data_IF_063623866798
#
_entry.id   IF_063623866798
#
_cell.length_a   1.000
_cell.length_b   1.000
_cell.length_c   1.000
_cell.angle_alpha   90.00
_cell.angle_beta   90.00
_cell.angle_gamma   90.00
#
_symmetry.space_group_name_H-M   'P 1'
#
loop_
_entity.id
_entity.type
_entity.pdbx_description
1 polymer ?
#
# COMPACT_ATOMS: atom_id res chain seq x y z
N UNK A 1 -19.57 -1.21 23.37
CA UNK A 1 -19.46 0.39 23.26
C UNK A 1 -18.21 0.37 22.36
N UNK A 2 -18.60 1.05 21.11
CA UNK A 2 -17.62 1.34 20.19
C UNK A 2 -16.47 2.41 20.69
N UNK A 3 -15.33 1.99 20.27
CA UNK A 3 -14.21 3.34 20.90
C UNK A 3 -14.55 4.98 19.61
N UNK A 4 -15.49 4.76 18.84
CA UNK A 4 -16.29 5.70 18.07
C UNK A 4 -17.02 6.58 19.51
N UNK A 5 -17.88 6.15 20.22
CA UNK A 5 -18.10 6.47 21.08
C UNK A 5 -17.52 6.70 22.18
N UNK A 6 -16.21 6.71 22.43
CA UNK A 6 -15.24 7.17 23.54
C UNK A 6 -14.21 8.30 22.69
N UNK A 7 -14.14 8.33 21.28
CA UNK A 7 -13.98 9.24 20.53
C UNK A 7 -15.04 10.77 20.41
N UNK A 8 -15.81 10.47 20.05
CA UNK A 8 -17.50 11.51 20.25
C UNK A 8 -17.23 12.01 21.26
N UNK A 9 -17.15 11.20 22.92
CA UNK A 9 -16.88 11.66 24.14
C UNK A 9 -15.66 12.71 24.35
N UNK A 10 -14.58 12.15 24.12
CA UNK A 10 -13.81 12.93 24.36
C UNK A 10 -13.64 13.99 23.26
N UNK A 11 -14.33 14.35 22.16
CA UNK A 11 -14.36 15.29 21.03
C UNK A 11 -15.78 16.60 21.58
N UNK A 12 -16.47 16.25 22.42
CA UNK A 12 -17.24 17.25 22.97
C UNK A 12 -16.83 17.64 24.66
N UNK A 13 -15.72 16.54 24.79
CA UNK A 13 -14.97 17.25 25.94
C UNK A 13 -14.15 18.09 25.34
N UNK A 14 -13.71 18.09 24.40
CA UNK A 14 -12.23 19.37 23.78
C UNK A 14 -13.30 20.26 23.45
N UNK A 15 -14.46 20.36 22.66
CA UNK A 15 -15.10 21.32 22.34
C UNK A 15 -15.67 22.21 23.79
N UNK A 16 -16.29 21.13 24.75
CA UNK A 16 -16.13 22.42 25.83
C UNK A 16 -15.76 23.12 26.69
N UNK A 17 -14.19 22.85 26.74
CA UNK A 17 -13.22 22.88 27.20
C UNK A 17 -12.60 24.60 26.41
N UNK A 18 -12.43 24.03 25.13
CA UNK A 18 -12.72 25.28 24.22
C UNK A 18 -13.70 26.55 24.27
N UNK A 19 -14.94 26.27 24.91
CA UNK A 19 -16.17 27.17 24.63
C UNK A 19 -16.26 28.44 26.23
N UNK A 20 -15.00 27.85 26.99
CA UNK A 20 -14.70 28.54 28.30
C UNK A 20 -13.82 30.13 28.02
N UNK A 21 -13.30 30.49 26.62
CA UNK A 21 -11.71 31.70 26.85
C UNK A 21 -12.57 31.88 24.96
N UNK A 22 -13.82 33.20 24.99
CA UNK A 22 -12.50 34.12 23.95
C UNK A 22 -14.88 34.90 23.72
N UNK A 23 -15.46 35.34 24.21
CA UNK A 23 -15.85 36.34 23.65
C UNK A 23 -15.44 37.40 23.23
N UNK A 24 -14.34 37.01 22.24
CA UNK A 24 -13.81 38.25 21.14
C UNK A 24 -12.95 37.99 20.34
N UNK A 25 -12.92 37.86 19.14
CA UNK A 25 -12.21 37.61 18.31
C UNK A 25 -13.19 37.42 16.63
N UNK A 26 -13.52 38.01 16.04
CA UNK A 26 -13.68 38.34 14.46
C UNK A 26 -12.61 38.16 13.58
N UNK A 27 -11.37 37.28 14.02
CA UNK A 27 -10.38 36.82 13.04
C UNK A 27 -10.73 35.89 12.07
N UNK A 28 -10.11 36.03 10.70
CA UNK A 28 -10.45 35.62 10.12
C UNK A 28 -9.72 34.13 10.10
N UNK A 29 -10.73 33.22 10.37
CA UNK A 29 -10.11 31.49 10.30
C UNK A 29 -8.55 31.52 9.59
N UNK A 30 -7.54 31.14 10.37
CA UNK A 30 -6.38 30.99 9.69
C UNK A 30 -6.75 29.48 8.52
N UNK A 31 -6.35 29.87 6.84
CA UNK A 31 -6.62 28.95 6.01
C UNK A 31 -5.81 27.92 6.55
N UNK A 32 -5.13 27.39 6.81
CA UNK A 32 -4.79 26.10 7.42
C UNK A 32 -5.68 25.36 8.12
N UNK A 33 -6.19 25.79 8.86
CA UNK A 33 -7.48 25.13 9.53
C UNK A 33 -7.98 24.52 9.13
N UNK A 34 -8.78 25.48 7.73
CA UNK A 34 -9.88 25.18 6.90
C UNK A 34 -9.45 23.84 6.22
N UNK A 35 -8.28 24.10 5.36
CA UNK A 35 -7.48 22.96 5.07
C UNK A 35 -7.22 21.85 5.65
N UNK A 36 -7.46 21.37 6.64
CA UNK A 36 -7.27 20.42 7.78
C UNK A 36 -8.91 19.61 8.41
N UNK A 37 -9.29 20.49 8.74
CA UNK A 37 -10.56 20.53 8.59
C UNK A 37 -11.86 19.49 7.63
N UNK A 38 -11.07 20.31 5.93
CA UNK A 38 -11.96 19.51 4.92
C UNK A 38 -11.12 18.43 4.79
N UNK A 39 -9.89 17.97 5.08
CA UNK A 39 -9.16 16.73 5.22
C UNK A 39 -9.68 15.66 5.92
N UNK A 40 -10.06 16.09 7.25
CA UNK A 40 -10.93 15.36 8.39
C UNK A 40 -11.81 14.91 8.21
N UNK A 41 -13.29 16.15 7.85
CA UNK A 41 -14.28 15.53 6.88
C UNK A 41 -14.13 14.82 6.26
N UNK A 42 -13.28 14.70 5.11
CA UNK A 42 -12.70 13.67 3.77
C UNK A 42 -13.04 12.42 4.59
N UNK A 43 -12.12 12.26 5.29
CA UNK A 43 -11.32 11.11 5.94
C UNK A 43 -12.32 10.23 6.70
N UNK A 44 -12.95 11.37 7.60
CA UNK A 44 -14.22 10.63 8.50
C UNK A 44 -15.16 10.05 7.33
N UNK A 45 -15.41 10.34 5.96
CA UNK A 45 -16.35 10.55 5.63
C UNK A 45 -15.93 8.80 4.46
N UNK A 46 -14.93 8.59 4.58
CA UNK A 46 -14.07 7.45 3.97
C UNK A 46 -14.20 6.52 4.46
N UNK A 47 -13.54 6.96 5.90
CA UNK A 47 -14.11 5.64 6.86
C UNK A 47 -15.37 4.99 7.10
N UNK A 48 -16.32 6.30 6.88
CA UNK A 48 -17.56 5.44 7.28
C UNK A 48 -17.73 4.17 5.79
N UNK A 49 -17.02 5.11 4.68
CA UNK A 49 -17.80 4.27 3.29
C UNK A 49 -17.05 3.39 3.61
N UNK A 50 -15.90 2.87 4.01
CA UNK A 50 -14.99 1.85 3.69
C UNK A 50 -15.30 0.60 4.93
N UNK A 51 -16.09 1.18 5.95
CA UNK A 51 -16.77 0.35 7.16
C UNK A 51 -17.74 -0.46 6.89
N UNK A 52 -18.91 0.10 5.67
CA UNK A 52 -19.81 -0.18 5.11
C UNK A 52 -19.65 -1.26 4.46
N UNK A 53 -18.72 -0.84 3.13
CA UNK A 53 -18.20 -2.10 1.97
C UNK A 53 -17.57 -2.71 2.56
N UNK A 54 -16.54 -2.92 3.82
CA UNK A 54 -15.59 -3.91 4.51
C UNK A 54 -16.89 -5.02 5.01
N UNK A 55 -18.06 -4.58 5.40
CA UNK A 55 -19.04 -5.19 5.98
C UNK A 55 -19.80 -5.91 5.42
N UNK A 56 -20.20 -5.49 4.34
CA UNK A 56 -20.74 -5.78 3.23
C UNK A 56 -20.06 -7.04 2.07
N UNK A 57 -19.07 -6.79 1.94
CA UNK A 57 -17.89 -7.75 1.49
C UNK A 57 -17.84 -8.73 2.43
N UNK A 58 -17.69 -8.73 3.45
CA UNK A 58 -17.36 -9.80 4.70
C UNK A 58 -18.65 -10.35 4.87
N UNK A 59 -19.77 -9.72 4.72
CA UNK A 59 -21.07 -10.50 5.18
C UNK A 59 -21.34 -11.66 3.37
N UNK A 60 -21.25 -10.65 2.22
CA UNK A 60 -21.18 -11.67 0.86
C UNK A 60 -20.03 -12.92 1.07
N UNK A 61 -18.80 -12.71 1.20
CA UNK A 61 -18.09 -13.31 1.58
C UNK A 61 -18.53 -14.67 2.32
N UNK A 62 -19.16 -14.64 2.89
CA UNK A 62 -19.39 -15.57 4.09
C UNK A 62 -20.97 -16.23 3.59
N UNK A 63 -21.97 -15.65 3.07
CA UNK A 63 -22.91 -15.86 2.30
C UNK A 63 -22.48 -17.35 1.30
N UNK A 64 -21.72 -16.89 0.44
CA UNK A 64 -20.80 -17.53 -0.62
C UNK A 64 -20.01 -18.61 -0.30
N UNK A 65 -19.38 -18.42 0.78
CA UNK A 65 -18.78 -19.79 1.35
C UNK A 65 -19.84 -20.79 1.94
N UNK A 66 -20.89 -20.22 2.25
CA UNK A 66 -22.00 -21.33 2.80
C UNK A 66 -22.25 -22.24 1.53
N UNK A 67 -22.66 -20.90 0.78
CA UNK A 67 -23.49 -21.61 -0.57
C UNK A 67 -22.12 -22.67 -1.30
N UNK A 68 -20.97 -22.41 -1.59
CA UNK A 68 -20.04 -22.91 -1.96
C UNK A 68 -19.95 -24.69 -1.10
N UNK A 69 -20.03 -24.34 0.26
CA UNK A 69 -19.77 -25.77 0.91
C UNK A 69 -20.99 -26.78 0.64
N UNK A 70 -22.28 -26.06 1.09
CA UNK A 70 -23.58 -27.01 0.61
C UNK A 70 -23.62 -27.75 -1.05
N UNK A 71 -23.07 -26.60 -1.77
CA UNK A 71 -22.86 -27.35 -3.06
C UNK A 71 -21.47 -28.19 -3.25
N UNK A 72 -20.64 -27.77 -3.02
CA UNK A 72 -19.61 -28.95 -2.95
C UNK A 72 -20.20 -30.71 -2.13
N UNK A 73 -20.66 -30.16 -0.74
CA UNK A 73 -20.88 -31.95 0.00
C UNK A 73 -22.39 -32.53 -0.75
N UNK A 74 -22.94 -31.66 -1.75
CA UNK A 74 -24.32 -32.02 -2.54
C UNK A 74 -23.44 -32.89 -3.79
N UNK A 75 -22.33 -32.46 -4.41
CA UNK A 75 -21.68 -33.00 -5.78
C UNK A 75 -20.55 -34.40 -4.49
N UNK A 76 -20.59 -34.10 -3.82
CA UNK A 76 -19.69 -34.85 -2.58
C UNK A 76 -20.59 -36.25 -2.82
N UNK A 77 -21.42 -36.21 -2.04
CA UNK A 77 -22.37 -37.25 -1.60
C UNK A 77 -23.07 -37.53 -3.57
N UNK A 78 -23.44 -36.96 -4.16
CA UNK A 78 -23.74 -37.60 -5.59
C UNK A 78 -22.39 -38.00 -6.49
N UNK A 79 -21.44 -37.79 -6.23
CA UNK A 79 -20.49 -38.64 -7.23
C UNK A 79 -19.15 -39.83 -6.13
N UNK A 80 -19.58 -39.20 -4.83
CA UNK A 80 -18.68 -40.71 -3.99
C UNK A 80 -17.65 -41.07 -4.01
N UNK A 81 -17.37 -41.97 -4.24
CA UNK A 81 -15.77 -42.27 -4.52
C UNK A 81 -14.60 -42.05 -5.89
N UNK A 82 -15.33 -41.23 -6.65
CA UNK A 82 -14.99 -40.76 -8.04
C UNK A 82 -13.86 -39.73 -7.29
N UNK A 83 -14.34 -38.93 -6.98
CA UNK A 83 -13.36 -37.50 -6.02
C UNK A 83 -12.34 -38.07 -5.55
N UNK A 84 -12.47 -38.59 -4.34
CA UNK A 84 -11.21 -38.76 -4.07
C UNK A 84 -9.98 -39.68 -4.50
N UNK A 85 -10.52 -40.54 -5.46
CA UNK A 85 -9.76 -41.24 -6.93
C UNK A 85 -9.06 -40.36 -7.55
N UNK A 86 -10.20 -39.74 -8.12
CA UNK A 86 -9.04 -38.87 -9.06
C UNK A 86 -8.39 -37.76 -8.68
N UNK A 87 -8.50 -37.42 -6.97
CA UNK A 87 -7.52 -36.28 -6.25
C UNK A 87 -6.03 -36.39 -7.17
N UNK A 88 -4.90 -37.36 -7.05
CA UNK A 88 -3.62 -37.64 -7.39
C UNK A 88 -3.55 -36.83 -8.71
N UNK A 89 -4.64 -37.45 -9.81
CA UNK A 89 -4.65 -36.26 -10.95
C UNK A 89 -4.96 -34.68 -10.76
N UNK A 90 -5.71 -34.27 -10.43
CA UNK A 90 -6.09 -32.60 -10.23
C UNK A 90 -5.02 -32.30 -9.57
N UNK A 91 -4.46 -33.13 -8.59
CA UNK A 91 -3.22 -32.41 -7.53
C UNK A 91 -2.20 -32.78 -8.64
N UNK A 92 -1.22 -33.40 -9.48
CA UNK A 92 -0.69 -33.36 -10.02
C UNK A 92 -0.59 -32.00 -10.79
N UNK A 93 -2.02 -32.07 -11.53
CA UNK A 93 -2.35 -31.01 -13.26
C UNK A 93 -1.80 -29.60 -12.35
N UNK A 94 -2.31 -29.46 -10.83
CA UNK A 94 -1.68 -27.97 -10.51
C UNK A 94 -0.62 -28.04 -10.01
N UNK A 95 -0.11 -28.74 -9.54
CA UNK A 95 1.44 -28.58 -9.53
C UNK A 95 2.26 -28.50 -11.11
N UNK A 96 1.83 -29.42 -12.26
CA UNK A 96 2.00 -29.12 -13.38
C UNK A 96 2.05 -27.84 -14.10
N UNK A 97 0.92 -27.31 -13.84
CA UNK A 97 0.15 -25.85 -14.30
C UNK A 97 1.34 -24.48 -13.56
N UNK A 98 2.17 -25.04 -12.07
CA UNK A 98 2.36 -24.17 -11.45
C UNK A 98 4.31 -24.14 -12.41
N UNK A 99 4.86 -25.71 -12.28
CA UNK A 99 5.90 -25.87 -12.88
C UNK A 99 5.95 -25.24 -14.05
N UNK A 100 4.78 -25.40 -15.38
CA UNK A 100 4.76 -24.99 -16.67
C UNK A 100 5.22 -23.04 -16.41
N UNK A 101 4.55 -22.55 -15.43
CA UNK A 101 4.46 -20.69 -15.79
C UNK A 101 5.82 -20.75 -14.91
N UNK A 102 6.14 -21.29 -14.01
CA UNK A 102 8.10 -21.08 -13.38
C UNK A 102 8.62 -21.84 -14.94
N UNK A 103 8.57 -22.33 -15.15
CA UNK A 103 9.57 -22.63 -16.43
C UNK A 103 9.77 -21.87 -17.36
N UNK A 104 8.37 -21.05 -17.84
CA UNK A 104 7.93 -20.49 -18.80
C UNK A 104 8.79 -18.94 -18.06
N UNK A 105 8.54 -18.39 -17.09
CA UNK A 105 9.26 -17.56 -16.47
C UNK A 105 10.64 -17.45 -16.08
N UNK A 106 11.39 -18.73 -16.33
CA UNK A 106 12.71 -19.05 -16.56
C UNK A 106 13.30 -19.01 -17.88
N UNK A 107 12.72 -19.36 -19.11
CA UNK A 107 12.93 -19.36 -20.17
C UNK A 107 13.18 -17.61 -20.52
N UNK A 108 12.13 -16.59 -20.00
CA UNK A 108 12.12 -15.42 -20.45
C UNK A 108 13.17 -14.97 -19.64
N UNK A 109 13.92 -15.27 -18.48
CA UNK A 109 14.85 -14.49 -18.06
C UNK A 109 16.09 -15.10 -18.65
N UNK A 110 16.14 -16.38 -19.48
CA UNK A 110 17.25 -16.60 -20.34
C UNK A 110 17.53 -15.76 -21.36
N UNK A 111 16.27 -15.87 -21.63
CA UNK A 111 16.21 -15.01 -23.21
C UNK A 111 16.46 -13.51 -22.86
N UNK A 112 16.75 -12.83 -21.83
CA UNK A 112 16.73 -11.25 -21.51
C UNK A 112 18.39 -11.43 -20.81
N UNK A 113 18.70 -12.67 -20.69
CA UNK A 113 20.09 -12.36 -19.98
C UNK A 113 21.14 -12.58 -21.35
N UNK A 114 20.18 -13.74 -22.37
CA UNK A 114 21.18 -13.64 -24.31
C UNK A 114 21.59 -12.57 -24.57
N UNK A 115 20.10 -12.19 -24.51
CA UNK A 115 19.97 -10.35 -25.55
C UNK A 115 20.92 -9.45 -24.81
N UNK A 116 21.10 -9.62 -23.21
CA UNK A 116 22.10 -8.70 -23.11
C UNK A 116 23.34 -9.05 -23.38
N UNK A 117 23.70 -10.25 -23.38
CA UNK A 117 25.43 -10.70 -23.69
C UNK A 117 25.50 -10.46 -25.24
N UNK A 118 24.37 -10.92 -25.99
CA UNK A 118 24.32 -10.64 -27.08
C UNK A 118 24.94 -9.00 -27.74
N UNK A 119 24.26 -8.35 -26.61
CA UNK A 119 24.44 -6.42 -27.34
C UNK A 119 25.83 -6.24 -26.62
N UNK A 120 26.09 -6.52 -25.33
CA UNK A 120 27.19 -6.33 -25.22
C UNK A 120 28.31 -7.27 -26.11
N UNK A 121 28.47 -8.26 -27.02
CA UNK A 121 29.07 -8.54 -27.85
C UNK A 121 29.27 -7.70 -29.43
N UNK A 122 27.79 -7.75 -29.41
CA UNK A 122 28.29 -6.38 -30.63
C UNK A 122 28.70 -5.14 -30.29
N UNK A 123 28.23 -4.34 -29.25
CA UNK A 123 29.49 -3.31 -28.59
C UNK A 123 30.69 -3.75 -29.17
N UNK A 124 31.54 -4.39 -28.44
CA UNK A 124 32.78 -4.78 -28.76
C UNK A 124 33.15 -5.30 -29.90
N UNK A 125 32.30 -5.57 -30.85
CA UNK A 125 32.64 -5.95 -32.15
C UNK A 125 32.42 -4.52 -33.15
N UNK A 126 31.66 -3.85 -32.38
CA UNK A 126 32.19 -2.14 -33.40
C UNK A 126 33.19 -1.37 -32.72
N UNK A 127 33.56 -1.81 -31.38
CA UNK A 127 34.88 -0.58 -30.67
C UNK A 127 35.43 -1.74 -31.25
N UNK A 128 35.93 -3.13 -31.93
CA UNK A 128 37.13 -3.77 -32.60
C UNK A 128 37.26 -3.21 -33.82
N UNK A 129 36.30 -3.32 -34.89
CA UNK A 129 36.08 -2.35 -36.13
C UNK A 129 36.35 -0.85 -36.57
N UNK A 130 35.99 -0.21 -34.99
CA UNK A 130 36.64 1.15 -35.42
C UNK A 130 38.28 1.32 -34.79
N UNK A 131 38.57 0.28 -34.21
CA UNK A 131 39.92 0.37 -33.89
C UNK A 131 41.17 -0.12 -34.84
N UNK A 132 40.53 -0.58 -35.42
CA UNK A 132 41.98 -0.69 -37.29
C UNK A 132 42.07 0.15 -37.52
N UNK A 133 41.93 1.08 -37.70
CA UNK A 133 42.05 2.47 -38.50
C UNK A 133 42.95 3.28 -37.47
N UNK A 134 43.67 3.04 -36.62
CA UNK A 134 45.20 3.63 -35.71
C UNK A 134 45.35 3.04 -34.66
N UNK A 135 46.36 3.60 -33.75
CA UNK A 135 46.94 3.61 -32.65
C UNK A 135 45.74 3.81 -31.80
N UNK A 136 45.31 2.66 -30.39
CA UNK A 136 43.90 2.96 -29.71
C UNK A 136 44.69 3.47 -28.28
N UNK A 137 43.57 5.60 -28.31
CA UNK A 137 43.84 6.16 -27.35
C UNK A 137 43.61 5.52 -26.17
N UNK A 138 44.15 5.71 -24.90
CA UNK A 138 43.93 5.60 -23.35
C UNK A 138 42.63 5.36 -22.66
N UNK A 139 41.93 6.22 -23.87
CA UNK A 139 40.48 6.07 -23.23
C UNK A 139 39.76 4.99 -23.94
N UNK A 140 40.01 4.46 -24.83
CA UNK A 140 39.23 3.13 -25.58
C UNK A 140 39.70 1.87 -24.81
N UNK A 141 41.15 2.33 -23.96
CA UNK A 141 41.35 0.49 -23.66
C UNK A 141 40.46 0.41 -22.15
N UNK A 142 40.78 1.49 -21.28
CA UNK A 142 39.30 1.78 -20.67
C UNK A 142 37.89 1.00 -20.67
N UNK A 143 37.68 1.46 -21.71
CA UNK A 143 36.32 0.95 -22.57
C UNK A 143 36.39 -0.48 -22.97
N UNK A 144 37.19 -0.64 -23.45
CA UNK A 144 37.46 -2.03 -23.69
C UNK A 144 37.67 -3.15 -22.94
N UNK A 145 38.37 -2.99 -21.71
CA UNK A 145 38.45 -3.58 -20.54
C UNK A 145 37.09 -3.44 -19.65
N UNK A 146 36.61 -2.82 -19.77
CA UNK A 146 35.09 -2.45 -18.82
C UNK A 146 34.18 -3.45 -19.97
N UNK A 147 34.27 -3.46 -20.73
CA UNK A 147 33.29 -3.95 -22.45
C UNK A 147 33.38 -5.68 -22.17
N UNK A 148 34.84 -5.63 -21.50
CA UNK A 148 35.57 -7.37 -21.55
C UNK A 148 35.11 -7.60 -20.31
N UNK A 149 34.81 -6.96 -19.49
CA UNK A 149 34.57 -6.95 -17.84
C UNK A 149 33.06 -7.68 -18.17
N UNK A 150 32.11 -6.49 -18.78
CA UNK A 150 30.72 -6.61 -18.99
C UNK A 150 30.20 -8.25 -19.92
N UNK A 151 30.94 -8.49 -21.09
CA UNK A 151 31.15 -9.83 -21.33
C UNK A 151 30.93 -10.59 -20.48
N UNK A 152 32.10 -10.50 -19.88
CA UNK A 152 32.25 -11.90 -18.64
C UNK A 152 31.13 -12.06 -17.79
N UNK A 153 31.10 -10.88 -17.22
CA UNK A 153 29.55 -10.55 -15.95
C UNK A 153 28.15 -11.39 -16.85
N UNK A 154 28.08 -11.01 -18.03
CA UNK A 154 26.10 -11.60 -18.93
C UNK A 154 27.28 -12.79 -19.05
N UNK A 155 27.85 -13.08 -19.43
CA UNK A 155 28.12 -14.53 -20.18
C UNK A 155 28.13 -15.55 -18.71
N UNK A 156 28.50 -15.13 -17.36
CA UNK A 156 28.02 -15.41 -16.09
C UNK A 156 26.68 -15.68 -15.55
N UNK A 157 26.27 -14.84 -16.19
CA UNK A 157 24.59 -14.72 -15.90
C UNK A 157 23.58 -15.55 -16.88
N UNK A 158 24.61 -15.67 -18.07
CA UNK A 158 23.35 -16.30 -19.19
C UNK A 158 23.75 -18.01 -18.60
N UNK A 159 24.82 -17.60 -18.46
CA UNK A 159 25.13 -19.78 -17.54
C UNK A 159 24.40 -19.79 -16.89
N UNK A 160 23.86 -18.69 -15.39
CA UNK A 160 22.99 -19.27 -14.58
C UNK A 160 21.79 -19.26 -14.77
N UNK A 161 21.22 -18.52 -15.64
CA UNK A 161 19.83 -18.76 -15.96
C UNK A 161 19.88 -19.72 -16.97
N UNK A 162 20.42 -20.01 -18.06
CA UNK A 162 20.30 -21.62 -18.34
C UNK A 162 20.79 -22.86 -17.78
N UNK A 163 21.43 -22.62 -16.80
CA UNK A 163 20.91 -23.68 -15.78
C UNK A 163 20.02 -23.50 -14.98
N UNK A 164 19.95 -22.59 -14.17
CA UNK A 164 18.34 -22.46 -13.64
C UNK A 164 17.11 -23.10 -14.62
N UNK A 165 16.81 -22.24 -16.24
CA UNK A 165 16.11 -22.70 -16.76
C UNK A 165 16.03 -24.80 -17.13
N UNK A 166 17.09 -24.55 -17.47
CA UNK A 166 17.02 -26.28 -17.78
C UNK A 166 16.58 -27.17 -16.55
N UNK A 167 17.09 -26.74 -15.22
CA UNK A 167 16.37 -27.57 -14.01
C UNK A 167 15.04 -27.63 -14.06
N UNK A 168 14.27 -26.19 -14.54
CA UNK A 168 12.87 -26.30 -14.13
C UNK A 168 11.81 -26.19 -15.20
N UNK A 169 12.55 -26.53 -16.25
CA UNK A 169 11.98 -27.25 -17.38
C UNK A 169 11.93 -29.00 -17.35
N UNK A 170 13.06 -29.62 -16.80
CA UNK A 170 12.83 -30.51 -16.52
C UNK A 170 12.25 -31.28 -15.22
N UNK A 171 11.72 -30.49 -14.51
CA UNK A 171 10.54 -30.53 -13.39
C UNK A 171 9.33 -30.64 -13.76
N UNK A 172 9.21 -29.81 -14.97
CA UNK A 172 8.22 -29.50 -15.49
C UNK A 172 8.05 -30.69 -16.30
N UNK A 173 8.60 -31.12 -17.03
CA UNK A 173 8.37 -32.53 -17.85
C UNK A 173 8.13 -33.94 -17.24
N UNK A 174 9.15 -33.87 -16.23
CA UNK A 174 8.70 -34.92 -15.52
C UNK A 174 7.54 -34.76 -14.52
N UNK A 175 6.74 -33.66 -14.53
CA UNK A 175 5.62 -33.44 -13.39
C UNK A 175 4.60 -33.80 -14.86
N UNK A 176 4.70 -33.94 -15.92
CA UNK A 176 3.65 -33.65 -16.83
C UNK A 176 3.54 -35.25 -17.67
N UNK A 177 4.90 -35.81 -17.47
CA UNK A 177 4.47 -36.89 -17.63
C UNK A 177 4.07 -38.16 -16.67
N UNK A 178 4.30 -37.82 -15.06
CA UNK A 178 3.26 -37.95 -14.04
C UNK A 178 1.82 -37.62 -14.67
N UNK A 179 1.53 -36.62 -14.78
CA UNK A 179 -0.11 -36.28 -15.29
C UNK A 179 -0.49 -37.20 -16.60
N UNK A 180 0.35 -37.46 -17.36
CA UNK A 180 -0.11 -38.04 -18.43
C UNK A 180 -0.38 -39.62 -18.05
N UNK A 181 0.20 -39.98 -16.97
CA UNK A 181 0.48 -41.53 -16.53
C UNK A 181 -1.06 -41.85 -15.80
N UNK A 182 -0.99 -40.59 -14.96
CA UNK A 182 -2.23 -40.69 -14.16
C UNK A 182 -3.19 -40.45 -14.84
N UNK A 183 -3.56 -39.96 -15.67
CA UNK A 183 -4.47 -39.61 -16.80
C UNK A 183 -5.60 -41.31 -17.25
N UNK A 184 -4.48 -41.75 -17.84
CA UNK A 184 -4.21 -43.07 -18.27
C UNK A 184 -5.14 -44.13 -17.30
N UNK A 185 -4.61 -44.41 -16.20
CA UNK A 185 -5.03 -45.04 -14.74
C UNK A 185 -6.46 -44.34 -14.18
N UNK A 186 -6.63 -43.38 -14.44
CA UNK A 186 -7.76 -42.97 -13.48
C UNK A 186 -8.58 -42.09 -14.30
N UNK A 187 -8.32 -42.43 -16.15
CA UNK A 187 -9.46 -41.64 -16.71
C UNK A 187 -11.19 -42.00 -16.24
N UNK A 188 -11.64 -43.30 -15.94
CA UNK A 188 -12.87 -43.14 -15.83
C UNK A 188 -13.42 -42.29 -14.40
N UNK A 189 -12.38 -42.00 -13.69
CA UNK A 189 -12.95 -41.18 -12.06
C UNK A 189 -12.74 -39.53 -12.88
N UNK A 190 -12.09 -39.34 -13.25
CA UNK A 190 -11.06 -38.10 -14.04
C UNK A 190 -12.70 -37.68 -14.54
N UNK A 191 -13.34 -38.04 -15.37
CA UNK A 191 -14.38 -38.00 -16.01
C UNK A 191 -15.88 -37.43 -15.53
N UNK A 192 -15.65 -38.53 -14.40
CA UNK A 192 -16.85 -38.45 -13.46
C UNK A 192 -17.11 -37.74 -12.62
N UNK A 193 -15.50 -37.04 -12.02
CA UNK A 193 -15.73 -36.25 -11.22
C UNK A 193 -14.91 -34.58 -11.88
N UNK A 194 -14.91 -34.79 -13.02
CA UNK A 194 -14.51 -33.36 -13.75
C UNK A 194 -15.76 -32.11 -13.05
N UNK A 195 -17.22 -32.29 -12.74
CA UNK A 195 -17.56 -31.28 -12.91
C UNK A 195 -17.74 -30.89 -11.47
N UNK A 196 -17.00 -31.67 -10.41
CA UNK A 196 -17.03 -30.98 -9.31
C UNK A 196 -15.83 -30.01 -8.96
N UNK A 197 -14.61 -30.67 -9.66
CA UNK A 197 -13.59 -30.05 -10.01
C UNK A 197 -13.94 -28.74 -10.64
N UNK A 198 -14.24 -28.40 -11.19
CA UNK A 198 -15.17 -27.66 -12.27
C UNK A 198 -15.35 -26.73 -11.58
N UNK A 199 -16.27 -26.97 -10.33
CA UNK A 199 -17.15 -26.27 -9.60
C UNK A 199 -16.39 -25.53 -8.58
N UNK A 200 -15.67 -26.63 -7.80
CA UNK A 200 -14.48 -25.97 -6.54
C UNK A 200 -13.71 -24.75 -7.56
N UNK A 201 -13.03 -25.47 -8.68
CA UNK A 201 -12.51 -23.97 -9.46
C UNK A 201 -13.00 -22.55 -9.21
N UNK A 202 -14.15 -22.65 -10.32
CA UNK A 202 -14.69 -21.47 -9.64
C UNK A 202 -15.21 -20.79 -8.70
N UNK A 203 -15.77 -21.60 -7.83
CA UNK A 203 -16.08 -21.34 -6.09
C UNK A 203 -14.33 -20.69 -5.65
N UNK A 204 -13.27 -21.27 -6.38
CA UNK A 204 -11.88 -21.02 -5.23
C UNK A 204 -11.62 -19.24 -5.86
N UNK A 205 -11.97 -19.23 -7.75
CA UNK A 205 -11.62 -17.97 -7.95
C UNK A 205 -12.69 -16.58 -7.34
N UNK A 206 -14.40 -17.14 -7.30
CA UNK A 206 -14.64 -16.20 -6.54
C UNK A 206 -14.41 -15.88 -5.26
N UNK A 207 -14.19 -16.94 -4.40
CA UNK A 207 -13.87 -16.40 -2.95
C UNK A 207 -12.22 -15.73 -3.03
N UNK A 208 -11.46 -16.07 -4.04
CA UNK A 208 -9.62 -15.46 -3.92
C UNK A 208 -10.10 -13.97 -4.19
N UNK A 209 -11.37 -13.62 -5.04
CA UNK A 209 -11.45 -12.25 -5.64
C UNK A 209 -12.32 -11.56 -4.41
N UNK A 210 -13.36 -12.05 -3.80
CA UNK A 210 -14.16 -11.83 -2.40
C UNK A 210 -12.64 -11.32 -1.54
N UNK A 211 -12.10 -12.06 -0.87
CA UNK A 211 -11.15 -11.95 -0.54
C UNK A 211 -10.41 -10.73 -0.70
N UNK A 212 -9.40 -10.54 -2.14
CA UNK A 212 -8.67 -9.64 -2.12
C UNK A 212 -9.19 -8.55 -1.97
N UNK A 213 -10.65 -8.43 -2.44
CA UNK A 213 -11.73 -7.24 -2.10
C UNK A 213 -11.33 -6.44 -0.63
N UNK A 214 -11.42 -7.54 0.13
CA UNK A 214 -11.54 -7.27 1.52
C UNK A 214 -10.51 -6.88 2.21
N UNK A 215 -9.24 -7.54 1.43
CA UNK A 215 -7.79 -7.28 1.94
C UNK A 215 -7.67 -5.46 1.33
N UNK A 216 -7.83 -5.31 0.12
CA UNK A 216 -8.03 -4.12 -0.73
C UNK A 216 -9.47 -3.04 0.49
N UNK A 217 -10.08 -3.26 1.09
CA UNK A 217 -10.73 -2.09 1.78
C UNK A 217 -10.10 -2.09 3.20
N UNK A 218 -10.16 -3.17 3.72
CA UNK A 218 -9.25 -3.00 5.20
C UNK A 218 -8.15 -2.03 4.89
N UNK A 219 -7.18 -1.99 3.88
CA UNK A 219 -5.74 -1.26 3.93
C UNK A 219 -6.43 -0.25 3.52
N UNK A 220 -7.79 0.47 2.63
CA UNK A 220 -7.67 1.87 2.51
C UNK A 220 -8.39 1.93 3.52
N UNK A 221 -9.63 1.52 4.82
CA UNK A 221 -9.66 1.94 6.20
C UNK A 221 -8.75 2.39 6.73
N UNK A 222 -7.79 1.48 7.09
CA UNK A 222 -6.28 1.79 7.71
C UNK A 222 -5.90 3.00 7.28
N UNK A 223 -5.82 3.44 5.99
CA UNK A 223 -5.32 4.65 5.02
C UNK A 223 -5.85 5.83 6.31
N UNK A 224 -7.32 5.66 5.30
CA UNK A 224 -8.33 6.62 6.09
C UNK A 224 -7.89 7.03 7.42
N UNK A 225 -8.01 6.09 8.30
CA UNK A 225 -7.56 6.13 9.67
C UNK A 225 -6.85 7.17 10.13
N UNK A 226 -5.54 6.57 9.42
CA UNK A 226 -4.00 7.18 9.32
C UNK A 226 -4.15 8.60 9.51
N UNK A 227 -4.37 8.72 8.07
CA UNK A 227 -5.36 10.37 7.49
C UNK A 227 -6.19 11.25 8.36
N UNK A 228 -7.04 10.61 8.99
CA UNK A 228 -7.83 11.25 10.22
C UNK A 228 -6.92 11.60 11.31
N UNK A 229 -6.42 10.50 11.79
CA UNK A 229 -5.66 10.81 12.81
C UNK A 229 -4.39 12.07 12.49
N UNK A 230 -3.53 11.80 11.48
CA UNK A 230 -2.64 13.34 11.64
C UNK A 230 -3.44 14.61 10.81
N UNK A 231 -4.57 14.41 10.30
CA UNK A 231 -5.17 15.60 10.55
C UNK A 231 -5.76 16.29 11.90
N UNK A 232 -6.24 15.49 12.56
CA UNK A 232 -6.58 15.92 13.95
C UNK A 232 -4.86 16.27 14.62
N UNK A 233 -4.02 15.68 14.45
CA UNK A 233 -2.60 16.05 15.24
C UNK A 233 -2.44 17.25 14.33
N UNK A 234 -2.56 17.18 13.35
CA UNK A 234 -2.21 18.74 12.67
C UNK A 234 -2.66 19.83 12.90
N UNK A 235 -4.54 19.65 13.20
CA UNK A 235 -5.44 20.81 13.88
C UNK A 235 -4.81 20.92 15.57
N UNK A 236 -4.36 20.18 16.46
CA UNK A 236 -4.13 20.49 17.65
C UNK A 236 -2.68 21.28 17.57
N UNK A 237 -2.02 21.12 16.28
CA UNK A 237 -0.45 21.51 16.36
C UNK A 237 -0.84 23.27 15.73
N UNK A 238 -1.60 22.96 14.87
CA UNK A 238 -1.92 24.59 14.26
C UNK A 238 -3.05 25.28 15.57
N UNK A 239 -3.95 24.75 16.10
CA UNK A 239 -4.33 25.23 17.75
C UNK A 239 -3.25 25.76 18.95
N UNK A 240 -2.18 25.17 18.68
CA UNK A 240 -0.97 25.51 19.67
C UNK A 240 -0.48 26.49 19.66
N UNK A 241 -0.03 26.38 17.76
CA UNK A 241 0.65 27.76 17.66
C UNK A 241 -0.19 28.54 17.40
N UNK A 242 -1.31 28.75 17.31
CA UNK A 242 -2.13 30.21 17.86
C UNK A 242 -2.21 30.49 19.37
N UNK A 243 -2.44 30.07 19.83
CA UNK A 243 -2.19 30.18 21.18
C UNK A 243 -1.13 30.41 21.80
N UNK A 244 -0.16 30.11 21.60
CA UNK A 244 1.32 30.22 21.81
C UNK A 244 1.71 31.83 21.10
N UNK A 245 0.98 31.85 20.23
CA UNK A 245 1.31 33.27 19.52
C UNK A 245 0.37 34.26 19.80
N UNK A 246 -0.95 33.85 20.67
CA UNK A 246 -1.63 35.32 21.26
C UNK A 246 -1.06 35.48 22.43
N UNK A 247 -0.76 34.25 23.80
CA UNK A 247 -0.24 34.33 24.57
C UNK A 247 0.93 35.19 24.54
N UNK A 248 2.18 35.20 23.42
CA UNK A 248 3.33 36.06 23.11
C UNK A 248 3.11 37.82 23.09
N UNK A 249 1.76 37.67 21.68
CA UNK A 249 1.47 39.16 21.92
C UNK A 249 0.94 39.71 23.39
N UNK A 250 0.18 38.80 24.15
CA UNK A 250 -0.46 39.52 25.47
C UNK A 250 0.66 39.98 26.26
N UNK A 251 1.82 38.77 26.14
CA UNK A 251 3.04 39.25 27.16
C UNK A 251 3.72 40.74 26.52
N UNK A 252 3.83 40.66 25.22
CA UNK A 252 4.53 41.91 24.70
C UNK A 252 3.98 43.21 24.49
N UNK A 253 2.51 43.03 24.51
CA UNK A 253 1.94 44.60 25.01
C UNK A 253 1.89 45.08 26.39
N UNK A 254 2.28 44.39 27.45
CA UNK A 254 2.88 44.79 29.02
C UNK A 254 3.78 45.41 29.02
N UNK A 255 4.39 45.57 27.51
CA UNK A 255 5.98 46.83 28.10
C UNK A 255 5.36 48.42 27.67
N UNK A 256 5.01 48.96 28.48
CA UNK A 256 5.34 50.60 28.72
C UNK A 256 4.73 51.34 27.68
N UNK A 257 4.27 52.95 28.28
CA UNK A 257 5.28 53.92 28.65
C UNK A 257 4.87 54.42 29.95
N UNK A 258 6.30 54.73 30.19
CA UNK A 258 6.72 55.49 31.33
C UNK A 258 5.71 56.84 31.83
N UNK A 259 6.31 56.68 33.17
CA UNK A 259 5.65 57.75 33.96
C UNK A 259 6.20 59.05 33.69
N UNK A 260 5.78 60.01 33.13
CA UNK A 260 6.49 61.44 32.99
C UNK A 260 6.32 62.36 34.29
N UNK A 261 7.30 63.08 34.79
CA UNK A 261 7.60 63.69 35.54
C UNK A 261 6.41 64.88 35.46
N UNK A 262 5.45 65.10 36.50
CA UNK A 262 4.63 66.00 36.98
C UNK A 262 5.30 67.18 37.49
N UNK A 263 5.39 68.10 36.66
CA UNK A 263 5.64 69.62 36.51
C UNK A 263 4.58 70.18 37.22
N UNK A 264 5.17 70.99 38.37
CA UNK A 264 4.41 72.34 38.98
C UNK A 264 3.66 73.49 38.18
N UNK A 265 2.87 73.87 38.80
CA UNK A 265 1.71 74.95 38.64
C UNK A 265 1.39 75.33 40.28
N UNK A 266 2.02 76.11 40.77
CA UNK A 266 1.93 77.02 41.82
C UNK A 266 1.03 78.14 41.34
N UNK A 267 -0.25 78.46 42.40
CA UNK A 267 -1.17 79.33 42.16
C UNK A 267 -1.29 79.82 43.27
N UNK A 268 -0.95 81.26 44.16
CA UNK A 268 -0.62 81.42 45.51
C UNK A 268 -1.83 82.74 45.38
N UNK A 269 -2.79 82.54 46.68
CA UNK A 269 -3.17 83.19 47.20
C UNK A 269 -5.02 83.90 46.51
N UNK A 270 -6.08 83.40 46.94
CA UNK A 270 -6.76 84.45 47.66
C UNK A 270 -7.97 84.05 48.42
N UNK A 271 -7.89 84.54 49.71
CA UNK A 271 -9.01 84.45 50.71
C UNK A 271 -9.99 83.21 51.07
N UNK A 272 -10.15 82.71 52.18
CA UNK A 272 -10.88 83.60 53.62
C UNK A 272 -11.79 83.32 53.75
N UNK A 273 -12.58 82.53 54.79
CA UNK A 273 -13.86 82.85 55.32
C UNK A 273 -15.15 82.70 55.07
N UNK A 274 -16.29 81.69 54.85
CA UNK A 274 -17.23 82.18 56.08
C UNK A 274 -18.15 80.74 56.21
N UNK A 275 -18.11 80.20 57.69
CA UNK A 275 -18.69 79.40 58.31
C UNK A 275 -20.17 79.48 57.68
N UNK A 276 -20.80 78.05 57.81
CA UNK A 276 -21.82 77.49 58.44
C UNK A 276 -21.97 76.45 59.07
#
# INVERSE_FOLDING_TARGET
MTLITELENLNEKLIKDSHLHDENDSEALDPRIQEELERLNQSCSDINKMENELEEAKNLFNTTKNRQLQRLEFLQKKLGSCIPKSKPYYEALRITDKLQSEAQKAVQEYQRANSLYKTAKETLSVAEHNLISGEIPDVWQEHLSSTITKINTSKKIVDQAEEFHRKKTAEFQASEERCQTLEKELKKYIIKSESYYEEKFRWNIQMEAQKARIDELERALILAKTTYKEAMKNLSKISEEIHERRDAEKRGLKKSPSRESGVGSENPNDYADSIN
#
